data_IF_446377780292
#
_entry.id   IF_446377780292
#
_cell.length_a   1.000
_cell.length_b   1.000
_cell.length_c   1.000
_cell.angle_alpha   90.00
_cell.angle_beta   90.00
_cell.angle_gamma   90.00
#
_symmetry.space_group_name_H-M   'P 1'
#
loop_
_entity.id
_entity.type
_entity.pdbx_description
1 polymer ?
#
# COMPACT_ATOMS: atom_id res chain seq x y z
N UNK A 1 -14.98 17.81 -19.02
CA UNK A 1 -14.05 17.52 -17.95
C UNK A 1 -13.09 16.32 -18.34
N UNK A 2 -12.36 16.14 -19.16
CA UNK A 2 -11.64 15.05 -19.24
C UNK A 2 -11.47 14.31 -18.39
N UNK A 3 -11.36 13.33 -17.77
CA UNK A 3 -10.08 12.49 -16.88
C UNK A 3 -9.36 12.03 -17.19
N UNK A 4 -8.23 12.48 -17.08
CA UNK A 4 -6.70 12.04 -17.52
C UNK A 4 -6.79 10.46 -16.95
N UNK A 5 -6.48 9.35 -17.80
CA UNK A 5 -6.19 8.23 -17.39
C UNK A 5 -5.25 8.29 -16.25
N UNK A 6 -5.18 7.40 -15.20
CA UNK A 6 -3.60 7.61 -14.54
C UNK A 6 -2.75 7.31 -15.40
N UNK A 7 -1.84 7.44 -14.81
CA UNK A 7 -0.10 6.90 -15.50
C UNK A 7 -0.03 5.66 -15.60
N UNK A 8 -0.29 4.88 -16.82
CA UNK A 8 -0.44 3.13 -16.59
C UNK A 8 1.04 2.83 -16.21
N UNK A 9 1.92 2.73 -15.17
CA UNK A 9 3.07 1.96 -15.44
C UNK A 9 2.83 0.61 -16.67
N UNK A 10 3.29 0.90 -18.02
CA UNK A 10 3.76 0.24 -19.18
C UNK A 10 4.81 -0.79 -18.67
N UNK A 11 4.61 -2.08 -18.22
CA UNK A 11 5.43 -3.25 -18.19
C UNK A 11 5.35 -3.99 -19.10
N UNK A 12 6.66 -3.90 -20.42
CA UNK A 12 6.40 -4.53 -21.26
C UNK A 12 7.72 -5.68 -21.23
N UNK A 13 7.32 -6.86 -21.31
CA UNK A 13 8.04 -8.33 -20.89
C UNK A 13 7.29 -9.32 -21.95
N UNK A 14 8.41 -9.49 -22.82
CA UNK A 14 8.74 -10.27 -23.59
C UNK A 14 9.40 -11.39 -23.00
N UNK A 15 8.72 -13.08 -23.14
CA UNK A 15 9.56 -14.33 -22.67
C UNK A 15 8.31 -14.87 -23.29
N UNK A 16 9.20 -16.30 -23.90
CA UNK A 16 8.94 -17.10 -24.04
C UNK A 16 8.33 -18.10 -23.36
N UNK A 17 8.37 -17.91 -22.14
CA UNK A 17 8.16 -18.98 -21.29
C UNK A 17 7.36 -18.01 -20.01
N UNK A 18 6.69 -18.43 -19.08
CA UNK A 18 5.74 -18.18 -17.93
C UNK A 18 6.61 -17.34 -17.46
N UNK A 19 6.06 -16.14 -16.87
CA UNK A 19 6.58 -14.92 -16.45
C UNK A 19 5.89 -15.21 -14.69
N UNK A 20 6.38 -15.49 -13.63
CA UNK A 20 5.97 -15.08 -12.00
C UNK A 20 6.83 -14.12 -11.90
N UNK A 21 5.86 -13.04 -11.73
CA UNK A 21 6.72 -11.63 -10.98
C UNK A 21 6.02 -12.13 -9.23
N UNK A 22 7.31 -12.75 -9.20
CA UNK A 22 6.73 -12.42 -7.70
C UNK A 22 7.79 -11.16 -6.90
N UNK A 23 6.81 -10.40 -6.20
CA UNK A 23 7.26 -9.65 -5.21
C UNK A 23 6.84 -9.89 -3.76
N UNK A 24 7.56 -10.35 -3.20
CA UNK A 24 8.02 -10.08 -1.81
C UNK A 24 7.33 -8.69 -1.00
N UNK A 25 7.32 -8.60 -0.04
CA UNK A 25 7.20 -7.63 0.72
C UNK A 25 8.04 -6.95 0.65
N UNK A 26 9.19 -7.07 1.01
CA UNK A 26 10.44 -6.69 0.89
C UNK A 26 10.67 -5.56 0.04
N UNK A 27 10.87 -6.03 -1.28
CA UNK A 27 11.43 -5.80 -2.57
C UNK A 27 9.62 -4.63 -2.88
N UNK A 28 8.33 -4.96 -2.36
CA UNK A 28 7.81 -3.71 -2.15
C UNK A 28 7.54 -2.77 -1.70
N UNK A 29 8.23 -3.03 -0.62
CA UNK A 29 8.67 -1.75 0.30
C UNK A 29 9.55 -0.78 -0.46
N UNK A 30 10.82 -1.52 -0.89
CA UNK A 30 11.49 -0.94 -1.62
C UNK A 30 11.34 -0.27 -2.84
N UNK A 31 10.29 -0.84 -3.83
CA UNK A 31 9.58 -0.02 -4.85
C UNK A 31 9.11 1.18 -4.58
N UNK A 32 8.09 1.12 -3.51
CA UNK A 32 7.22 2.07 -3.00
C UNK A 32 8.15 3.36 -2.64
N UNK A 33 8.98 2.96 -1.42
CA UNK A 33 10.09 4.17 -0.98
C UNK A 33 10.60 5.34 -2.46
N UNK A 34 10.91 4.32 -3.17
CA UNK A 34 11.07 4.87 -4.58
C UNK A 34 10.16 5.59 -5.35
N UNK A 35 8.45 5.49 -5.08
CA UNK A 35 8.15 6.19 -5.53
C UNK A 35 7.62 8.19 -5.02
N UNK A 36 7.23 8.70 -6.19
CA UNK A 36 6.84 10.09 -5.62
C UNK A 36 5.79 10.00 -4.55
N UNK A 37 5.39 11.14 -3.55
CA UNK A 37 4.19 11.10 -3.03
C UNK A 37 2.82 11.27 -4.04
N UNK A 38 2.85 11.38 -4.56
CA UNK A 38 1.43 11.55 -5.34
C UNK A 38 1.11 10.23 -6.34
N UNK A 39 2.40 8.93 -6.16
CA UNK A 39 2.26 7.91 -6.92
C UNK A 39 1.74 7.10 -5.48
N UNK A 40 2.77 7.34 -4.39
CA UNK A 40 2.30 6.51 -3.06
C UNK A 40 1.12 6.47 -2.36
N UNK A 41 0.28 7.75 -2.76
CA UNK A 41 -1.12 8.04 -2.23
C UNK A 41 -2.06 7.31 -3.42
N UNK A 42 -1.94 6.97 -4.83
CA UNK A 42 -2.44 6.20 -5.64
C UNK A 42 -2.46 5.18 -5.65
N UNK A 43 -1.45 4.50 -5.00
CA UNK A 43 -1.27 2.83 -4.81
C UNK A 43 -2.39 2.11 -3.12
N UNK A 44 -2.09 3.51 -2.43
CA UNK A 44 -3.03 3.20 -1.32
C UNK A 44 -4.55 3.54 -1.87
N UNK A 45 -4.65 4.21 -2.24
CA UNK A 45 -6.48 4.70 -3.27
C UNK A 45 -6.63 2.86 -3.46
N UNK A 46 -5.50 2.40 -4.41
CA UNK A 46 -5.67 1.53 -4.91
C UNK A 46 -6.09 0.47 -4.36
N UNK A 47 -5.74 0.27 -2.92
CA UNK A 47 -5.71 -0.87 -2.01
C UNK A 47 -6.96 -0.91 -1.45
N UNK A 48 -7.21 0.53 -1.23
CA UNK A 48 -8.37 0.90 -0.32
C UNK A 48 -9.72 -0.34 -1.43
N UNK A 49 -9.86 1.03 -2.57
CA UNK A 49 -11.02 0.68 -3.57
C UNK A 49 -10.85 -1.32 -3.55
N UNK A 50 -9.89 -1.94 -3.56
CA UNK A 50 -10.04 -3.24 -3.82
C UNK A 50 -10.01 -3.78 -2.74
N UNK A 51 -9.99 -3.76 -1.47
CA UNK A 51 -10.27 -4.00 -0.30
C UNK A 51 -11.63 -3.65 0.37
N UNK A 52 -12.75 -2.94 -0.87
CA UNK A 52 -14.08 -2.72 -0.32
C UNK A 52 -14.83 -3.81 -0.35
N UNK A 53 -14.40 -5.07 -1.35
CA UNK A 53 -15.02 -5.92 -1.56
C UNK A 53 -14.91 -7.21 -0.17
N UNK A 54 -14.02 -6.53 0.78
CA UNK A 54 -13.84 -7.65 1.73
C UNK A 54 -13.37 -6.28 3.08
N UNK A 55 -15.07 -6.34 3.24
CA UNK A 55 -14.96 -5.20 4.78
C UNK A 55 -14.28 -5.89 5.81
N UNK A 56 -14.63 -6.99 6.24
CA UNK A 56 -13.80 -7.86 7.35
C UNK A 56 -12.48 -8.24 7.21
N UNK A 57 -11.87 -8.42 6.58
CA UNK A 57 -10.41 -8.15 6.59
C UNK A 57 -9.55 -6.97 6.74
N UNK A 58 -10.65 -5.56 6.58
CA UNK A 58 -9.67 -4.69 7.81
C UNK A 58 -10.46 -5.08 9.23
N UNK A 59 -10.91 -5.54 9.56
CA UNK A 59 -11.35 -5.68 11.13
C UNK A 59 -10.08 -6.71 11.28
N UNK A 60 -9.74 -7.78 10.73
CA UNK A 60 -8.73 -8.64 11.08
C UNK A 60 -7.40 -8.26 11.12
N UNK A 61 -6.85 -7.08 9.95
CA UNK A 61 -5.94 -6.23 9.86
C UNK A 61 -5.56 -5.43 10.76
N UNK A 62 -6.74 -4.82 11.71
CA UNK A 62 -6.87 -3.86 12.44
C UNK A 62 -6.50 -4.70 13.80
N UNK A 63 -7.06 -5.56 14.74
CA UNK A 63 -6.79 -6.60 15.50
C UNK A 63 -5.59 -6.97 15.43
N UNK A 64 -4.91 -7.56 14.34
CA UNK A 64 -3.38 -7.77 13.72
C UNK A 64 -2.35 -6.84 14.03
N UNK A 65 -2.58 -5.54 13.40
CA UNK A 65 -1.73 -4.50 14.15
C UNK A 65 -1.70 -3.99 15.88
N UNK A 66 -2.61 -4.51 16.70
CA UNK A 66 -2.88 -4.41 18.17
C UNK A 66 -1.87 -5.41 18.45
N UNK A 67 -1.38 -6.51 17.84
CA UNK A 67 -0.78 -6.83 19.14
C UNK A 67 1.15 -6.64 18.86
N UNK A 68 1.82 -7.47 20.16
CA UNK A 68 2.72 -6.96 20.47
C UNK A 68 4.11 -6.94 19.35
N UNK A 69 3.43 -7.74 18.43
CA UNK A 69 4.74 -8.12 17.31
C UNK A 69 4.76 -7.04 16.19
N UNK A 70 3.59 -6.49 16.03
CA UNK A 70 3.05 -5.36 14.76
C UNK A 70 3.17 -3.82 15.83
N UNK A 71 3.68 -3.38 17.02
CA UNK A 71 3.27 -2.32 17.64
C UNK A 71 3.96 -1.37 16.95
N UNK A 72 5.32 -2.02 16.12
CA UNK A 72 6.37 -0.79 15.63
C UNK A 72 5.86 -0.21 14.53
N UNK A 73 5.08 -1.09 13.69
CA UNK A 73 4.20 -0.65 12.44
C UNK A 73 3.22 -0.18 12.54
N UNK A 74 2.38 -0.29 13.64
CA UNK A 74 0.91 0.88 13.45
C UNK A 74 1.26 2.06 14.22
N UNK A 75 2.40 1.96 15.41
CA UNK A 75 2.78 3.03 16.15
C UNK A 75 3.50 4.12 14.59
N UNK A 76 4.14 3.63 13.96
CA UNK A 76 4.80 4.31 12.73
C UNK A 76 3.47 5.08 11.68
N UNK A 77 2.29 4.56 11.39
CA UNK A 77 1.26 4.71 10.88
C UNK A 77 0.39 5.31 11.55
N UNK A 78 0.20 5.76 13.29
CA UNK A 78 -0.50 6.38 13.93
C UNK A 78 0.09 7.77 13.28
N UNK A 79 1.73 8.14 14.09
CA UNK A 79 2.64 9.21 14.09
C UNK A 79 2.48 9.84 12.25
N UNK A 80 2.65 8.96 11.33
CA UNK A 80 2.53 9.57 10.17
C UNK A 80 0.53 10.30 9.83
N UNK A 81 0.38 9.07 10.19
CA UNK A 81 -1.63 9.77 9.66
C UNK A 81 -2.20 10.88 10.45
N UNK A 82 -1.70 11.10 11.49
CA UNK A 82 -2.25 11.32 12.81
C UNK A 82 -0.93 12.47 13.63
N UNK A 83 -0.24 12.84 13.09
CA UNK A 83 1.15 13.80 13.37
C UNK A 83 0.80 14.49 14.69
N UNK A 84 -0.80 15.02 14.77
CA UNK A 84 -1.12 16.30 16.11
C UNK A 84 -1.55 15.67 17.28
N UNK A 85 -2.09 14.40 17.06
CA UNK A 85 -3.23 13.65 18.38
C UNK A 85 -2.02 13.21 19.38
N UNK A 86 -0.79 12.90 18.58
CA UNK A 86 0.13 12.59 19.96
C UNK A 86 0.70 13.46 20.49
N UNK A 87 0.46 14.58 21.02
CA UNK A 87 1.22 15.59 21.48
C UNK A 87 0.22 16.40 22.40
N UNK A 88 -0.76 16.14 22.78
CA UNK A 88 -2.09 16.01 24.00
C UNK A 88 -2.32 15.38 25.05
#
# INVERSE_FOLDING_TARGET
MKMTNPQKITVNISSRFPLFIDADASSFGEVFACMSDEEQVYVFRAMVEAMKAHPTQWDHISIALEKPENSDVRDVFRNVLFPNEVAS
#
